data_IF_613727718273
#
_entry.id   IF_613727718273
#
_cell.length_a   1.000
_cell.length_b   1.000
_cell.length_c   1.000
_cell.angle_alpha   90.00
_cell.angle_beta   90.00
_cell.angle_gamma   90.00
#
_symmetry.space_group_name_H-M   'P 1'
#
loop_
_entity.id
_entity.type
_entity.pdbx_description
1 polymer ?
#
# COMPACT_ATOMS: atom_id res chain seq x y z
N UNK A 1 10.97 -26.16 -7.56
CA UNK A 1 9.45 -25.71 -8.12
C UNK A 1 9.85 -23.88 -7.87
N UNK A 2 9.57 -23.32 -9.33
CA UNK A 2 9.72 -22.25 -9.56
C UNK A 2 8.30 -20.75 -8.50
N UNK A 3 8.87 -20.48 -7.50
CA UNK A 3 8.17 -19.52 -6.62
C UNK A 3 8.01 -18.07 -7.39
N UNK A 4 9.62 -17.27 -7.63
CA UNK A 4 9.65 -16.17 -8.45
C UNK A 4 9.38 -15.85 -9.27
N UNK A 5 8.77 -16.87 -10.29
CA UNK A 5 7.91 -16.81 -11.76
C UNK A 5 6.52 -16.38 -11.53
N UNK A 6 5.62 -16.57 -10.33
CA UNK A 6 4.79 -16.53 -10.45
C UNK A 6 4.15 -14.58 -9.81
N UNK A 7 5.19 -14.37 -8.58
CA UNK A 7 5.44 -13.15 -8.31
C UNK A 7 5.27 -12.09 -9.37
N UNK A 8 6.18 -12.49 -10.39
CA UNK A 8 6.57 -11.20 -11.57
C UNK A 8 4.93 -10.90 -12.07
N UNK A 9 4.38 -11.93 -12.16
CA UNK A 9 3.56 -12.21 -13.28
C UNK A 9 2.02 -11.50 -12.51
N UNK A 10 2.17 -11.83 -10.89
CA UNK A 10 1.06 -11.20 -10.75
C UNK A 10 1.21 -9.74 -10.20
N UNK A 11 2.59 -8.88 -9.57
CA UNK A 11 2.68 -7.60 -9.56
C UNK A 11 2.62 -7.07 -11.16
N UNK A 12 2.74 -7.76 -12.02
CA UNK A 12 2.34 -6.96 -13.57
C UNK A 12 1.16 -6.46 -13.79
N UNK A 13 -0.12 -7.42 -12.95
CA UNK A 13 -1.32 -6.83 -13.16
C UNK A 13 -1.81 -6.18 -12.64
N UNK A 14 -0.74 -5.45 -11.64
CA UNK A 14 -1.13 -3.94 -10.57
C UNK A 14 -0.62 -2.77 -11.66
N UNK A 15 -2.05 -1.65 -11.80
CA UNK A 15 -1.09 -0.67 -12.67
C UNK A 15 -0.37 -0.20 -11.69
N UNK A 16 0.38 0.87 -12.46
CA UNK A 16 0.95 1.81 -11.51
C UNK A 16 0.33 2.91 -11.40
N UNK A 17 0.24 3.52 -10.07
CA UNK A 17 -0.44 4.94 -9.21
C UNK A 17 0.29 5.74 -9.71
N UNK A 18 -0.03 6.94 -11.03
CA UNK A 18 0.35 8.22 -11.24
C UNK A 18 -0.44 9.02 -11.11
N UNK A 19 -1.31 8.74 -9.99
CA UNK A 19 -2.08 10.00 -9.87
C UNK A 19 -3.54 10.04 -10.09
N UNK A 20 -4.13 8.86 -11.47
CA UNK A 20 -5.03 9.01 -12.03
C UNK A 20 -5.63 7.40 -11.38
N UNK A 21 -6.93 6.93 -12.20
CA UNK A 21 -7.59 5.59 -11.39
C UNK A 21 -7.01 5.29 -10.18
N UNK A 22 -7.21 5.55 -9.16
CA UNK A 22 -7.06 5.04 -7.84
C UNK A 22 -7.88 4.09 -7.81
N UNK A 23 -9.01 4.19 -7.55
CA UNK A 23 -9.79 3.10 -7.57
C UNK A 23 -9.63 1.85 -8.34
N UNK A 24 -9.00 1.84 -9.29
CA UNK A 24 -8.60 0.61 -10.33
C UNK A 24 -7.10 -0.16 -9.64
N UNK A 25 -6.74 1.05 -9.41
CA UNK A 25 -5.06 0.37 -8.14
C UNK A 25 -5.36 0.11 -7.10
N UNK A 26 -6.33 0.75 -6.51
CA UNK A 26 -6.79 0.42 -5.11
C UNK A 26 -6.86 -0.89 -4.87
N UNK A 27 -7.92 -1.59 -5.54
CA UNK A 27 -8.62 -2.63 -5.71
C UNK A 27 -8.25 -3.90 -5.97
N UNK A 28 -6.83 -3.61 -7.21
CA UNK A 28 -5.75 -4.63 -7.28
C UNK A 28 -4.53 -4.51 -6.24
N UNK A 29 -4.09 -3.42 -5.67
CA UNK A 29 -3.45 -3.94 -5.05
C UNK A 29 -3.66 -4.25 -3.11
N UNK A 30 -5.36 -3.85 -3.15
CA UNK A 30 -5.43 -4.88 -1.94
C UNK A 30 -5.56 -6.28 -2.45
N UNK A 31 -6.11 -6.93 -3.51
CA UNK A 31 -6.47 -8.21 -3.82
C UNK A 31 -5.10 -8.87 -3.79
N UNK A 32 -3.62 -7.54 -3.74
CA UNK A 32 -2.35 -9.03 -4.22
C UNK A 32 -1.79 -8.35 -2.59
N UNK A 33 -1.99 -7.57 -1.81
CA UNK A 33 -1.63 -7.77 0.15
C UNK A 33 -2.54 -8.51 0.48
N UNK A 34 -3.91 -8.91 -0.02
CA UNK A 34 -4.36 -9.63 0.93
C UNK A 34 -3.94 -11.46 0.68
N UNK A 35 -3.69 -11.57 -0.63
CA UNK A 35 -2.81 -12.90 -1.14
C UNK A 35 -1.49 -13.22 -0.62
N UNK A 36 -1.10 -12.07 0.55
CA UNK A 36 0.01 -12.17 0.86
C UNK A 36 -0.01 -12.00 2.60
N UNK A 37 -1.37 -12.28 2.89
CA UNK A 37 -1.72 -11.56 4.27
C UNK A 37 -1.07 -10.26 4.71
N UNK A 38 -0.74 -9.67 4.02
CA UNK A 38 -0.19 -7.90 4.13
C UNK A 38 -1.25 -6.83 4.13
N UNK A 39 -2.36 -7.30 3.63
CA UNK A 39 -3.49 -6.09 3.72
C UNK A 39 -3.87 -5.34 5.35
N UNK A 40 -3.62 -6.11 6.38
CA UNK A 40 -3.84 -6.04 7.62
C UNK A 40 -3.30 -4.74 8.40
N UNK A 41 -1.85 -4.94 8.10
CA UNK A 41 -1.02 -3.93 8.51
C UNK A 41 -0.80 -2.75 7.95
N UNK A 42 -1.76 -2.64 6.76
CA UNK A 42 -2.08 -1.43 6.68
C UNK A 42 -3.50 -1.01 6.56
N UNK A 43 -4.50 -1.24 6.92
CA UNK A 43 -5.89 -1.38 7.60
C UNK A 43 -6.03 -0.82 8.86
N UNK A 44 -5.19 -1.94 9.91
CA UNK A 44 -5.25 -1.93 11.09
C UNK A 44 -4.10 -1.41 12.02
N UNK A 45 -4.00 -0.82 13.55
CA UNK A 45 -2.83 -0.60 14.07
C UNK A 45 -2.58 -2.38 15.00
N UNK A 46 -1.27 -2.51 15.29
CA UNK A 46 -0.86 -3.79 15.85
C UNK A 46 -1.87 -3.12 17.61
N UNK A 47 -1.91 -4.57 18.30
CA UNK A 47 -2.42 -4.38 19.56
C UNK A 47 -0.75 -3.20 20.54
N UNK A 48 -1.82 -2.68 21.40
CA UNK A 48 -0.77 -2.13 22.07
C UNK A 48 -0.28 -3.00 23.30
N UNK A 49 -0.98 -4.17 23.42
CA UNK A 49 -0.03 -5.52 24.58
C UNK A 49 0.36 -6.35 23.71
N UNK A 50 0.33 -6.47 22.58
CA UNK A 50 1.36 -7.24 21.24
C UNK A 50 2.28 -7.63 22.21
N UNK A 51 2.95 -9.17 22.00
CA UNK A 51 4.33 -9.12 22.55
C UNK A 51 5.17 -9.05 21.70
N UNK A 52 6.76 -8.60 22.12
CA UNK A 52 7.61 -8.36 21.13
C UNK A 52 7.77 -9.34 19.96
N UNK A 53 7.76 -10.59 19.88
CA UNK A 53 7.53 -11.74 18.73
C UNK A 53 6.04 -11.05 18.09
N UNK A 54 5.13 -10.87 18.09
CA UNK A 54 4.24 -10.21 17.51
C UNK A 54 4.68 -8.83 16.85
N UNK A 55 5.23 -7.70 17.59
CA UNK A 55 5.70 -6.82 16.94
C UNK A 55 6.85 -6.77 15.61
N UNK A 56 7.27 -7.72 16.14
CA UNK A 56 8.85 -8.12 15.34
C UNK A 56 7.82 -8.45 13.58
N UNK A 57 7.03 -9.44 13.76
CA UNK A 57 5.95 -9.90 12.51
C UNK A 57 5.48 -8.91 11.98
N UNK A 58 4.59 -7.87 12.92
CA UNK A 58 4.08 -6.94 11.73
C UNK A 58 5.11 -6.29 11.62
N UNK A 59 6.44 -5.48 12.47
CA UNK A 59 7.04 -4.76 11.61
C UNK A 59 7.61 -5.43 9.77
N UNK A 60 8.01 -6.46 10.18
CA UNK A 60 8.46 -7.28 8.48
C UNK A 60 7.29 -7.12 7.53
N UNK A 61 6.11 -7.21 8.11
CA UNK A 61 5.01 -7.50 7.16
C UNK A 61 4.53 -6.04 6.79
N UNK A 62 4.84 -5.08 7.65
CA UNK A 62 4.57 -3.46 7.54
C UNK A 62 5.97 -3.20 6.35
N UNK A 63 7.12 -3.67 6.50
CA UNK A 63 8.24 -2.98 5.43
C UNK A 63 7.99 -3.86 3.96
N UNK A 64 7.23 -5.28 3.95
CA UNK A 64 7.16 -6.05 3.19
C UNK A 64 6.14 -5.27 1.93
N UNK A 65 4.85 -4.93 2.86
CA UNK A 65 4.01 -4.26 2.27
C UNK A 65 4.42 -2.75 1.50
N UNK A 66 4.69 -1.99 2.54
CA UNK A 66 5.81 -1.09 2.11
C UNK A 66 6.43 -1.29 0.54
N UNK A 67 7.31 -2.16 0.61
CA UNK A 67 8.21 -2.03 -0.59
C UNK A 67 6.85 -2.77 -1.78
N UNK A 68 6.12 -3.58 -1.94
CA UNK A 68 4.76 -3.79 -2.78
C UNK A 68 4.66 -2.58 -3.52
N UNK A 69 3.64 -1.64 -2.41
CA UNK A 69 2.97 -0.32 -2.47
C UNK A 69 3.96 0.73 -3.72
N UNK A 70 5.48 0.51 -2.80
CA UNK A 70 6.19 1.52 -3.78
C UNK A 70 7.12 1.00 -5.02
N UNK A 71 7.21 -0.31 -5.09
CA UNK A 71 7.35 -0.73 -6.80
C UNK A 71 6.25 -0.41 -7.36
N UNK A 72 4.75 -0.15 -7.13
CA UNK A 72 3.63 0.11 -8.17
C UNK A 72 3.29 1.39 -7.99
N UNK A 73 3.90 2.67 -7.67
CA UNK A 73 3.68 4.26 -7.86
C UNK A 73 4.49 4.55 -8.70
N UNK A 74 4.27 6.05 -9.01
CA UNK A 74 5.71 6.58 -9.79
C UNK A 74 6.35 7.39 -8.91
N UNK A 75 7.43 8.22 -9.59
CA UNK A 75 8.71 8.28 -8.83
C UNK A 75 7.91 9.83 -8.22
N UNK A 76 6.48 10.07 -8.82
CA UNK A 76 6.02 11.65 -8.14
C UNK A 76 5.52 11.34 -6.93
N UNK A 77 4.63 10.13 -7.29
CA UNK A 77 3.78 9.83 -6.21
C UNK A 77 4.74 9.40 -4.69
N UNK A 78 5.73 8.49 -5.14
CA UNK A 78 6.77 8.22 -4.02
C UNK A 78 7.04 9.41 -3.51
N UNK A 79 7.55 10.33 -3.71
CA UNK A 79 8.14 11.41 -3.31
C UNK A 79 7.02 12.53 -2.63
N UNK A 80 5.41 12.33 -3.26
CA UNK A 80 4.46 13.02 -2.40
C UNK A 80 3.90 12.45 -1.50
N UNK A 81 4.50 10.85 -1.36
CA UNK A 81 3.57 9.75 0.01
C UNK A 81 4.89 9.57 0.71
N UNK A 82 6.37 9.26 0.49
CA UNK A 82 6.97 8.51 1.48
C UNK A 82 7.56 9.76 1.68
N UNK A 83 7.66 9.43 3.14
CA UNK A 83 8.42 10.61 4.15
C UNK A 83 8.77 9.52 5.53
N UNK A 84 9.63 10.45 6.72
CA UNK A 84 10.25 9.65 7.72
C UNK A 84 9.10 8.80 8.40
N UNK A 85 7.61 9.29 8.38
CA UNK A 85 6.53 8.83 9.25
C UNK A 85 6.10 7.60 8.63
N UNK A 86 5.64 7.49 7.25
CA UNK A 86 5.31 6.51 6.31
C UNK A 86 6.01 5.23 5.83
N UNK A 87 7.27 5.56 5.59
CA UNK A 87 8.45 4.86 5.30
C UNK A 87 8.45 3.44 6.16
N UNK A 88 7.90 3.91 7.63
CA UNK A 88 8.34 2.66 8.81
C UNK A 88 7.16 1.81 9.00
N UNK A 89 5.54 3.03 8.47
CA UNK A 89 4.25 2.47 8.81
C UNK A 89 3.56 2.42 7.80
N UNK A 90 3.24 0.78 7.08
CA UNK A 90 2.24 0.79 5.67
C UNK A 90 0.82 1.25 6.16
N UNK A 91 0.37 1.43 6.87
CA UNK A 91 -0.60 1.95 7.84
C UNK A 91 -0.55 3.69 7.35
N UNK A 92 0.37 4.39 8.09
CA UNK A 92 0.56 5.92 7.72
C UNK A 92 0.86 6.03 6.04
N UNK A 93 1.53 5.05 5.73
CA UNK A 93 1.49 5.01 3.90
C UNK A 93 0.07 4.98 3.21
N UNK A 94 -0.71 3.84 3.62
CA UNK A 94 -1.91 3.38 2.79
C UNK A 94 -3.05 4.76 3.34
N UNK A 95 -2.88 5.33 4.11
CA UNK A 95 -3.62 6.37 4.69
C UNK A 95 -3.62 7.32 3.70
N UNK A 96 -1.91 7.97 3.55
CA UNK A 96 -1.72 9.24 3.12
C UNK A 96 -2.19 8.60 1.54
N UNK A 97 -1.34 7.98 0.97
CA UNK A 97 -2.30 7.69 -0.42
C UNK A 97 -3.87 7.52 -0.50
N UNK A 98 -4.14 7.19 0.26
CA UNK A 98 -6.07 7.43 0.40
C UNK A 98 -6.18 8.54 0.47
N UNK A 99 -5.77 9.23 1.05
CA UNK A 99 -6.53 11.14 1.53
C UNK A 99 -6.06 11.67 0.24
N UNK A 100 -5.02 11.13 -0.47
CA UNK A 100 -4.49 11.95 -1.39
C UNK A 100 -5.15 11.51 -2.84
N UNK A 101 -5.22 10.80 -3.23
CA UNK A 101 -5.69 10.34 -4.54
C UNK A 101 -7.47 9.97 -4.38
N UNK A 102 -8.01 9.33 -3.43
CA UNK A 102 -9.40 9.11 -2.92
C UNK A 102 -10.10 10.50 -3.23
N UNK A 103 -9.36 11.57 -2.29
CA UNK A 103 -9.98 12.66 -2.33
C UNK A 103 -10.01 13.67 -3.33
N UNK A 104 -9.36 13.54 -4.21
CA UNK A 104 -9.30 14.63 -5.41
C UNK A 104 -10.26 14.32 -5.96
N UNK A 105 -10.92 12.84 -5.81
CA UNK A 105 -12.19 12.68 -6.80
C UNK A 105 -13.08 13.03 -6.54
N UNK A 106 -13.14 13.43 -5.03
CA UNK A 106 -14.74 13.95 -4.75
C UNK A 106 -14.63 15.46 -4.40
N UNK A 107 -13.50 16.64 -4.95
CA UNK A 107 -13.65 17.60 -5.04
C UNK A 107 -14.05 18.39 -6.81
N UNK A 108 -13.53 17.11 -7.39
CA UNK A 108 -13.65 17.35 -8.66
C UNK A 108 -15.24 16.62 -9.50
N UNK A 109 -15.92 16.32 -8.56
CA UNK A 109 -17.40 15.81 -8.67
C UNK A 109 -18.55 17.47 -8.16
N UNK A 110 -18.20 18.57 -7.59
CA UNK A 110 -19.08 19.22 -6.80
C UNK A 110 -18.78 20.31 -7.74
N UNK A 111 -18.04 20.28 -9.01
CA UNK A 111 -17.86 22.12 -9.92
C UNK A 111 -18.39 21.14 -10.64
N UNK A 112 -19.84 21.04 -11.57
CA UNK A 112 -20.25 21.02 -12.52
C UNK A 112 -21.37 22.05 -12.98
#
# INVERSE_FOLDING_TARGET
>A
MNEKSLDTKEISTIPILDGTKYGHWQMRMKTHLRSRDLLEVCEKSIAPDASTSAVNKWTKASFEAINLITTRVTERVFREVINSETIENCRELWSKITDQYASKRAVNRGRV
#
